data_IF_955160814402
#
_entry.id   IF_955160814402
#
_cell.length_a   1.000
_cell.length_b   1.000
_cell.length_c   1.000
_cell.angle_alpha   90.00
_cell.angle_beta   90.00
_cell.angle_gamma   90.00
#
_symmetry.space_group_name_H-M   'P 1'
#
loop_
_entity.id
_entity.type
_entity.pdbx_description
1 polymer ?
#
# COMPACT_ATOMS: atom_id res chain seq x y z
N UNK A 1 -29.17 53.26 42.35
CA UNK A 1 -28.61 53.07 43.50
C UNK A 1 -29.50 51.29 43.82
N UNK A 2 -28.27 50.51 43.76
CA UNK A 2 -28.66 48.94 44.72
C UNK A 2 -27.55 48.78 45.69
N UNK A 3 -27.68 48.49 46.87
CA UNK A 3 -28.38 47.16 47.29
C UNK A 3 -29.09 47.38 48.76
N UNK A 4 -29.38 46.19 49.81
CA UNK A 4 -28.55 44.93 50.11
C UNK A 4 -29.25 43.53 50.46
N UNK A 5 -28.19 43.02 50.89
CA UNK A 5 -28.34 41.56 50.96
C UNK A 5 -29.04 40.41 52.44
N UNK A 6 -29.24 39.32 52.00
CA UNK A 6 -29.06 38.37 52.87
C UNK A 6 -30.25 37.51 53.45
N UNK A 7 -31.26 36.56 53.49
CA UNK A 7 -29.76 34.99 53.68
C UNK A 7 -31.18 34.26 53.56
N UNK A 8 -30.60 32.31 53.64
CA UNK A 8 -30.46 31.14 54.08
C UNK A 8 -31.69 30.67 53.89
N UNK A 9 -32.23 29.29 53.21
CA UNK A 9 -32.96 28.40 53.36
C UNK A 9 -33.21 28.03 54.50
N UNK A 10 -34.96 27.12 54.73
CA UNK A 10 -34.71 25.20 54.59
C UNK A 10 -35.77 24.63 54.63
N UNK A 11 -35.79 23.54 53.78
CA UNK A 11 -36.20 22.63 53.21
C UNK A 11 -38.26 21.84 54.11
N UNK A 12 -38.57 21.46 52.79
CA UNK A 12 -39.53 20.40 53.51
C UNK A 12 -39.17 19.65 52.49
N UNK A 13 -39.70 18.52 52.73
CA UNK A 13 -39.93 17.33 51.87
C UNK A 13 -41.47 16.85 51.65
N UNK A 14 -41.58 16.28 50.22
CA UNK A 14 -43.08 15.73 50.33
C UNK A 14 -43.00 14.80 49.85
N UNK A 15 -43.30 13.46 50.59
CA UNK A 15 -43.70 12.08 49.87
C UNK A 15 -44.84 11.69 49.23
N UNK A 16 -45.14 11.84 48.10
CA UNK A 16 -46.01 11.44 47.26
C UNK A 16 -45.88 10.14 46.28
N UNK A 17 -45.21 9.19 47.31
CA UNK A 17 -45.48 7.61 46.62
C UNK A 17 -46.22 7.65 45.56
N UNK A 18 -45.16 6.40 44.61
CA UNK A 18 -45.71 4.91 44.70
C UNK A 18 -46.58 4.77 43.67
N UNK A 19 -45.71 4.59 42.41
CA UNK A 19 -46.95 3.92 41.52
C UNK A 19 -46.36 3.58 40.15
N UNK A 20 -44.97 4.01 39.92
CA UNK A 20 -44.46 4.23 38.48
C UNK A 20 -43.13 3.16 38.79
N UNK A 21 -42.49 2.28 39.36
CA UNK A 21 -41.67 1.65 39.57
C UNK A 21 -42.63 0.18 38.81
N UNK A 22 -43.56 -0.68 38.83
CA UNK A 22 -43.56 -2.06 38.62
C UNK A 22 -43.68 -1.60 36.90
N UNK A 23 -43.88 -0.52 36.49
CA UNK A 23 -44.48 -0.24 35.10
C UNK A 23 -42.65 0.00 33.90
N UNK A 24 -41.71 0.40 34.78
CA UNK A 24 -40.40 0.19 34.56
C UNK A 24 -39.98 -1.24 34.21
N UNK A 25 -40.30 -2.49 35.17
CA UNK A 25 -39.63 -3.36 35.07
C UNK A 25 -40.22 -4.17 34.43
N UNK A 26 -41.45 -4.46 33.41
CA UNK A 26 -42.01 -5.14 32.53
C UNK A 26 -41.61 -4.62 31.02
N UNK A 27 -40.80 -3.51 31.25
CA UNK A 27 -40.52 -2.92 29.88
C UNK A 27 -38.90 -3.41 29.37
N UNK A 28 -37.96 -3.81 30.47
CA UNK A 28 -36.73 -4.32 29.80
C UNK A 28 -36.24 -5.62 29.78
N UNK A 29 -37.54 -6.63 29.70
CA UNK A 29 -37.55 -7.98 29.43
C UNK A 29 -37.95 -8.12 27.42
N UNK A 30 -37.72 -7.37 26.72
CA UNK A 30 -38.93 -7.68 25.52
C UNK A 30 -38.37 -6.87 24.08
N UNK A 31 -37.14 -6.68 24.17
CA UNK A 31 -36.20 -5.42 23.29
C UNK A 31 -34.84 -5.91 22.82
N UNK A 32 -34.27 -6.16 24.39
CA UNK A 32 -32.76 -6.15 24.59
C UNK A 32 -32.24 -7.64 23.80
N UNK A 33 -32.64 -8.60 23.30
CA UNK A 33 -32.38 -9.62 23.30
C UNK A 33 -32.31 -10.01 21.60
N UNK A 34 -32.37 -9.07 20.53
CA UNK A 34 -32.35 -8.78 19.00
C UNK A 34 -30.89 -8.33 18.33
N UNK A 35 -30.18 -8.09 19.23
CA UNK A 35 -28.96 -7.03 18.76
C UNK A 35 -27.28 -7.40 18.97
N UNK A 36 -27.55 -8.76 19.27
CA UNK A 36 -26.10 -9.81 18.83
C UNK A 36 -26.61 -10.41 17.35
N UNK A 37 -26.40 -9.50 16.50
CA UNK A 37 -26.53 -9.90 15.18
C UNK A 37 -25.38 -10.28 15.21
N UNK A 38 -24.77 -11.65 15.52
CA UNK A 38 -23.60 -12.35 14.80
C UNK A 38 -22.82 -11.64 13.36
N UNK A 39 -22.63 -10.82 13.31
CA UNK A 39 -21.79 -10.32 11.95
C UNK A 39 -21.22 -11.87 11.41
N UNK A 40 -21.43 -12.68 10.54
CA UNK A 40 -20.68 -13.62 9.93
C UNK A 40 -19.59 -12.60 9.71
N UNK A 41 -18.03 -13.64 9.48
CA UNK A 41 -16.66 -12.84 9.72
C UNK A 41 -16.99 -12.18 7.99
N UNK A 42 -16.52 -10.97 7.84
CA UNK A 42 -17.05 -9.67 7.23
C UNK A 42 -16.05 -10.06 6.20
N UNK A 43 -16.67 -10.71 5.01
CA UNK A 43 -15.91 -11.28 3.92
C UNK A 43 -15.16 -10.24 3.04
N UNK A 44 -13.50 -10.28 3.59
CA UNK A 44 -12.58 -9.05 2.98
C UNK A 44 -13.22 -8.82 1.46
N UNK A 45 -12.97 -7.37 1.56
CA UNK A 45 -14.13 -6.27 0.55
C UNK A 45 -13.20 -6.75 -0.57
N UNK A 46 -13.35 -7.34 -1.91
CA UNK A 46 -13.06 -7.65 -3.28
C UNK A 46 -12.03 -6.92 -3.32
N UNK A 47 -12.57 -5.27 -3.34
CA UNK A 47 -11.25 -4.19 -3.57
C UNK A 47 -10.68 -3.84 -3.02
N UNK A 48 -10.76 -3.97 -1.66
CA UNK A 48 -9.92 -3.64 -0.55
C UNK A 48 -8.42 -4.90 -1.05
N UNK A 49 -8.68 -6.46 -1.16
CA UNK A 49 -7.86 -7.08 -1.67
C UNK A 49 -7.05 -6.96 -3.40
N UNK A 50 -7.83 -6.49 -3.52
CA UNK A 50 -7.44 -6.11 -4.94
C UNK A 50 -6.42 -5.20 -4.95
N UNK A 51 -6.88 -3.84 -4.10
CA UNK A 51 -5.59 -3.15 -3.79
C UNK A 51 -4.55 -3.28 -2.81
N UNK A 52 -4.79 -4.07 -2.04
CA UNK A 52 -3.64 -4.36 -1.12
C UNK A 52 -2.80 -5.59 -2.39
N UNK A 53 -3.06 -6.34 -2.92
CA UNK A 53 -2.30 -7.11 -4.12
C UNK A 53 -1.89 -5.83 -5.05
N UNK A 54 -2.09 -5.10 -5.61
CA UNK A 54 -1.32 -4.03 -6.08
C UNK A 54 -0.37 -3.47 -5.73
N UNK A 55 -0.68 -3.24 -4.19
CA UNK A 55 0.74 -2.59 -3.25
C UNK A 55 1.56 -3.54 -2.54
N UNK A 56 1.00 -5.12 -3.12
CA UNK A 56 2.41 -6.01 -2.71
C UNK A 56 2.95 -6.39 -4.04
N UNK A 57 2.66 -6.48 -5.07
CA UNK A 57 3.20 -6.97 -6.46
C UNK A 57 4.21 -5.33 -6.71
N UNK A 58 3.48 -4.22 -6.89
CA UNK A 58 4.40 -3.10 -6.57
C UNK A 58 6.02 -2.83 -5.73
N UNK A 59 5.65 -2.85 -4.34
CA UNK A 59 6.75 -2.55 -3.30
C UNK A 59 7.66 -4.40 -3.62
N UNK A 60 6.94 -5.61 -4.09
CA UNK A 60 7.78 -6.36 -4.71
C UNK A 60 8.87 -6.15 -5.69
N UNK A 61 8.23 -5.79 -7.08
CA UNK A 61 8.88 -5.20 -8.15
C UNK A 61 10.35 -4.22 -7.45
N UNK A 62 9.72 -3.27 -6.94
CA UNK A 62 10.49 -1.88 -5.91
C UNK A 62 11.33 -2.64 -5.42
N UNK A 63 11.56 -3.71 -4.60
CA UNK A 63 12.45 -4.46 -3.79
C UNK A 63 13.16 -4.98 -5.04
N UNK A 64 12.65 -5.87 -5.90
CA UNK A 64 13.66 -6.62 -6.82
C UNK A 64 14.39 -5.89 -7.61
N UNK A 65 14.09 -4.60 -8.09
CA UNK A 65 15.12 -3.85 -8.65
C UNK A 65 16.27 -3.21 -7.93
N UNK A 66 15.88 -2.71 -6.82
CA UNK A 66 16.87 -2.03 -6.31
C UNK A 66 17.99 -3.11 -5.11
N UNK A 67 17.40 -4.27 -4.79
CA UNK A 67 18.07 -5.56 -4.13
C UNK A 67 19.06 -6.28 -5.39
N UNK A 68 18.50 -5.96 -6.55
CA UNK A 68 19.37 -6.94 -7.90
C UNK A 68 20.40 -5.88 -8.14
N UNK A 69 20.12 -4.08 -8.17
CA UNK A 69 21.35 -3.50 -8.71
C UNK A 69 22.58 -3.83 -8.52
N UNK A 70 23.29 -4.31 -7.50
CA UNK A 70 24.76 -4.38 -7.15
C UNK A 70 24.82 -5.55 -7.89
N UNK A 71 24.34 -6.46 -8.02
CA UNK A 71 24.53 -7.60 -8.36
C UNK A 71 24.40 -7.58 -10.27
N UNK A 72 23.84 -7.08 -10.13
CA UNK A 72 23.40 -7.03 -11.77
C UNK A 72 24.73 -5.66 -12.65
N UNK A 73 25.15 -4.73 -11.89
CA UNK A 73 25.63 -3.69 -12.38
C UNK A 73 27.32 -4.39 -12.89
N UNK A 74 27.71 -5.11 -10.99
CA UNK A 74 28.50 -5.63 -11.18
C UNK A 74 29.16 -6.94 -12.18
N UNK A 75 27.91 -7.62 -12.72
CA UNK A 75 27.99 -8.78 -13.60
C UNK A 75 28.07 -7.92 -15.19
N UNK A 76 27.79 -7.48 -14.98
CA UNK A 76 27.43 -6.98 -16.98
C UNK A 76 28.51 -5.52 -17.30
N UNK A 77 28.55 -4.86 -16.65
CA UNK A 77 29.50 -3.48 -16.18
C UNK A 77 30.44 -3.75 -15.77
N UNK A 78 30.84 -4.13 -14.94
CA UNK A 78 31.84 -4.40 -14.26
C UNK A 78 32.13 -3.40 -12.97
N UNK A 79 30.54 -2.77 -13.09
CA UNK A 79 30.71 -1.58 -11.63
C UNK A 79 31.28 -1.80 -10.26
N UNK A 80 31.81 -0.39 -9.81
CA UNK A 80 32.34 -0.98 -8.42
C UNK A 80 31.07 -0.46 -7.59
N UNK A 81 31.27 -1.29 -6.35
CA UNK A 81 29.54 -0.47 -5.32
C UNK A 81 29.63 1.01 -4.92
N UNK A 82 31.12 1.59 -5.43
CA UNK A 82 30.71 3.23 -5.12
C UNK A 82 29.83 3.94 -6.50
N UNK A 83 29.92 3.39 -7.63
CA UNK A 83 28.85 3.78 -8.73
C UNK A 83 27.53 3.36 -8.81
N UNK A 84 27.30 2.24 -8.43
CA UNK A 84 26.01 1.58 -7.85
C UNK A 84 25.88 2.69 -6.60
N UNK A 85 26.03 3.27 -5.77
CA UNK A 85 25.88 3.98 -4.80
C UNK A 85 25.18 5.31 -4.88
N UNK A 86 26.12 5.96 -6.08
CA UNK A 86 25.50 6.85 -6.90
C UNK A 86 24.40 7.10 -7.72
N UNK A 87 24.34 5.89 -8.50
CA UNK A 87 23.34 5.47 -9.60
C UNK A 87 21.75 5.05 -8.14
N UNK A 88 21.87 4.42 -6.94
CA UNK A 88 20.76 4.54 -6.13
C UNK A 88 20.49 5.99 -6.00
N UNK A 89 21.44 6.97 -5.66
CA UNK A 89 21.10 7.91 -4.88
C UNK A 89 20.19 8.55 -5.90
N UNK A 90 20.74 8.89 -7.06
CA UNK A 90 20.17 9.79 -8.31
C UNK A 90 18.29 8.92 -8.22
N UNK A 91 18.24 7.22 -8.43
CA UNK A 91 17.25 7.28 -8.50
C UNK A 91 16.24 7.76 -6.97
N UNK A 92 16.81 7.59 -5.64
CA UNK A 92 16.24 8.20 -4.89
C UNK A 92 15.93 9.75 -5.14
N UNK A 93 16.63 10.48 -5.04
CA UNK A 93 16.67 12.03 -5.94
C UNK A 93 15.03 12.03 -6.45
N UNK A 94 14.88 10.98 -7.52
CA UNK A 94 13.82 11.05 -8.80
C UNK A 94 12.59 10.93 -7.97
N UNK A 95 12.39 10.50 -6.85
CA UNK A 95 11.24 10.28 -5.95
C UNK A 95 10.46 12.09 -5.77
N UNK A 96 11.10 12.59 -5.59
CA UNK A 96 10.61 13.78 -5.44
C UNK A 96 10.00 14.12 -6.70
N UNK A 97 10.66 14.84 -7.63
CA UNK A 97 9.82 15.15 -8.82
C UNK A 97 8.88 14.23 -9.24
N UNK A 98 8.94 12.85 -9.53
CA UNK A 98 7.97 12.06 -9.93
C UNK A 98 6.70 11.61 -8.78
N UNK A 99 6.90 12.09 -7.52
CA UNK A 99 5.59 12.64 -6.73
C UNK A 99 5.02 13.51 -7.07
N UNK A 100 5.67 14.80 -7.12
CA UNK A 100 4.88 16.00 -8.09
C UNK A 100 4.07 15.84 -9.03
N UNK A 101 4.98 15.16 -10.21
CA UNK A 101 4.67 14.33 -11.31
C UNK A 101 3.06 13.63 -10.71
N UNK A 102 3.10 12.83 -9.55
CA UNK A 102 1.75 12.36 -9.65
C UNK A 102 0.58 12.78 -9.06
N UNK A 103 1.34 13.46 -8.47
CA UNK A 103 0.08 14.65 -7.68
C UNK A 103 -0.71 15.50 -8.90
N UNK A 104 -0.03 16.10 -10.11
CA UNK A 104 -0.20 16.85 -11.15
C UNK A 104 -1.14 15.55 -11.65
N UNK A 105 -0.99 15.11 -12.29
CA UNK A 105 -1.41 13.77 -12.84
C UNK A 105 -3.08 13.22 -12.22
N UNK A 106 -2.98 13.34 -10.67
CA UNK A 106 -4.22 12.78 -9.86
C UNK A 106 -4.98 14.21 -9.84
N UNK A 107 -4.89 15.12 -9.88
CA UNK A 107 -5.93 15.99 -10.86
C UNK A 107 -6.82 15.92 -11.74
N UNK A 108 -6.45 15.57 -12.60
CA UNK A 108 -6.83 15.01 -13.98
C UNK A 108 -7.25 13.74 -14.27
N UNK A 109 -6.89 12.71 -13.61
CA UNK A 109 -7.19 11.29 -13.69
C UNK A 109 -7.77 10.58 -12.09
N UNK A 110 -8.71 9.87 -12.25
CA UNK A 110 -9.15 8.87 -11.21
C UNK A 110 -8.36 7.91 -10.81
N UNK A 111 -8.01 7.81 -9.53
CA UNK A 111 -7.27 6.74 -8.96
C UNK A 111 -6.49 5.51 -9.40
N UNK A 112 -8.00 4.80 -10.26
CA UNK A 112 -7.69 3.49 -10.42
C UNK A 112 -6.95 3.41 -12.01
N UNK A 113 -7.78 4.85 -13.00
CA UNK A 113 -7.28 5.02 -13.81
C UNK A 113 -5.38 5.08 -14.38
N UNK A 114 -5.47 6.21 -13.05
CA UNK A 114 -3.98 6.06 -12.93
C UNK A 114 -2.97 4.88 -11.92
N UNK A 115 -3.38 4.07 -11.19
CA UNK A 115 -2.94 2.96 -10.87
C UNK A 115 -2.95 1.84 -12.21
N UNK A 116 -3.83 1.76 -13.40
CA UNK A 116 -3.74 1.13 -14.39
C UNK A 116 -2.79 1.47 -15.20
N UNK A 117 -2.55 2.90 -15.39
CA UNK A 117 -1.80 3.75 -16.16
C UNK A 117 -0.14 3.49 -15.64
N UNK A 118 -0.04 3.31 -14.35
CA UNK A 118 1.17 3.23 -13.63
C UNK A 118 1.79 1.58 -13.65
N UNK A 119 0.82 0.94 -13.79
CA UNK A 119 1.12 -0.76 -13.93
C UNK A 119 1.42 -1.08 -14.97
N UNK A 120 0.76 -0.53 -16.18
CA UNK A 120 1.34 -0.68 -17.54
C UNK A 120 2.58 -0.04 -17.85
N UNK A 121 3.27 1.31 -17.40
CA UNK A 121 4.33 1.87 -17.36
C UNK A 121 5.46 1.22 -16.89
N UNK A 122 5.17 0.46 -15.65
CA UNK A 122 6.36 -0.35 -14.76
C UNK A 122 6.27 -1.43 -15.52
N UNK A 123 5.21 -2.23 -16.04
CA UNK A 123 5.36 -3.37 -17.28
C UNK A 123 6.29 -3.18 -18.13
N UNK A 124 6.28 -1.94 -18.84
CA UNK A 124 7.31 -1.41 -20.45
C UNK A 124 8.42 -1.65 -19.45
N UNK A 125 9.00 -0.78 -18.37
CA UNK A 125 9.98 -1.42 -17.85
C UNK A 125 10.59 -2.21 -17.78
N UNK A 126 9.89 -3.07 -17.09
CA UNK A 126 10.07 -4.96 -16.65
C UNK A 126 10.45 -5.33 -18.15
N UNK A 127 10.00 -5.11 -19.30
CA UNK A 127 10.31 -5.03 -20.96
C UNK A 127 11.13 -4.85 -20.95
N UNK A 128 11.70 -3.39 -21.03
CA UNK A 128 12.91 -2.73 -21.37
C UNK A 128 14.21 -2.93 -20.87
N UNK A 129 14.25 -3.33 -19.84
CA UNK A 129 15.13 -3.87 -19.10
C UNK A 129 15.86 -5.65 -19.33
N UNK A 130 15.23 -6.20 -20.02
CA UNK A 130 15.03 -7.19 -20.12
C UNK A 130 16.60 -7.43 -21.48
N UNK A 131 17.32 -8.70 -21.20
CA UNK A 131 18.29 -8.53 -22.19
C UNK A 131 17.83 -9.22 -23.29
N UNK A 132 17.99 -8.14 -24.61
CA UNK A 132 17.85 -8.86 -25.84
C UNK A 132 18.57 -9.25 -26.84
N UNK A 133 19.44 -10.43 -26.40
CA UNK A 133 20.52 -10.17 -27.36
C UNK A 133 21.53 -11.43 -26.26
N UNK A 134 23.11 -11.55 -26.76
CA UNK A 134 24.15 -12.40 -26.13
C UNK A 134 24.59 -10.84 -24.92
N UNK A 135 25.21 -11.64 -24.53
CA UNK A 135 25.63 -10.94 -23.34
C UNK A 135 26.67 -9.59 -23.50
N UNK A 136 27.51 -9.69 -24.59
CA UNK A 136 28.37 -8.56 -24.76
C UNK A 136 27.94 -7.46 -25.38
N UNK A 137 26.43 -7.37 -26.02
CA UNK A 137 25.56 -6.22 -26.52
C UNK A 137 24.68 -5.91 -25.40
N UNK A 138 24.37 -6.34 -24.24
CA UNK A 138 23.19 -5.23 -23.04
C UNK A 138 24.04 -3.91 -22.78
N UNK A 139 22.85 -2.95 -23.26
CA UNK A 139 23.08 -1.84 -23.08
C UNK A 139 23.01 -1.02 -22.05
N UNK A 140 24.53 -0.44 -21.44
CA UNK A 140 24.06 0.28 -20.35
C UNK A 140 23.13 1.46 -20.25
N UNK A 141 22.41 2.16 -21.48
CA UNK A 141 21.67 3.00 -21.38
C UNK A 141 20.11 2.02 -20.98
N UNK A 142 19.98 1.20 -21.80
CA UNK A 142 19.02 0.21 -21.90
C UNK A 142 18.38 -0.15 -20.19
N UNK A 143 19.83 -0.45 -19.38
CA UNK A 143 19.57 -0.91 -18.12
C UNK A 143 19.23 0.03 -17.33
N UNK A 144 19.71 1.85 -17.29
CA UNK A 144 19.72 2.52 -16.89
C UNK A 144 18.26 3.28 -17.01
N UNK A 145 17.60 3.07 -18.14
CA UNK A 145 16.30 3.81 -18.44
C UNK A 145 15.42 2.49 -18.01
N UNK A 146 15.50 1.26 -18.19
CA UNK A 146 14.98 0.21 -17.43
C UNK A 146 14.44 0.47 -16.11
N UNK A 147 15.30 0.01 -15.26
CA UNK A 147 15.93 0.13 -13.99
C UNK A 147 15.01 2.08 -13.53
N UNK A 148 15.60 2.89 -13.87
CA UNK A 148 14.28 3.86 -13.55
C UNK A 148 13.10 3.96 -13.99
N UNK A 149 12.93 3.56 -15.12
CA UNK A 149 11.14 3.72 -15.37
C UNK A 149 10.04 2.91 -14.14
N UNK A 150 11.06 1.49 -13.84
CA UNK A 150 10.76 0.80 -12.99
C UNK A 150 10.43 1.38 -11.61
N UNK A 151 11.49 2.14 -11.39
CA UNK A 151 11.53 2.70 -10.14
C UNK A 151 11.05 3.81 -9.59
N UNK A 152 10.79 4.63 -10.69
CA UNK A 152 9.88 5.97 -10.87
C UNK A 152 8.20 5.38 -10.89
N UNK A 153 8.01 4.49 -11.44
CA UNK A 153 6.71 3.85 -11.59
C UNK A 153 5.98 3.33 -10.72
N UNK A 154 7.05 1.93 -9.97
CA UNK A 154 7.18 1.82 -8.77
C UNK A 154 6.46 2.74 -7.58
N UNK A 155 7.40 3.78 -7.45
CA UNK A 155 7.35 5.07 -6.22
C UNK A 155 6.36 5.48 -6.51
N UNK A 156 5.71 5.91 -7.79
CA UNK A 156 4.51 6.87 -8.44
C UNK A 156 3.10 6.00 -8.11
N UNK A 157 3.07 4.82 -8.04
CA UNK A 157 1.82 4.14 -7.34
C UNK A 157 1.33 4.07 -6.18
N UNK A 158 2.25 4.40 -5.65
CA UNK A 158 2.07 4.38 -3.85
C UNK A 158 1.06 5.31 -3.48
N UNK A 159 1.06 6.46 -3.88
CA UNK A 159 0.39 7.70 -3.63
C UNK A 159 -1.25 7.48 -4.02
N UNK A 160 -1.26 6.81 -5.46
CA UNK A 160 -2.32 6.70 -5.66
C UNK A 160 -3.13 4.94 -5.62
N UNK A 161 -2.23 4.10 -4.59
CA UNK A 161 -2.63 2.97 -4.01
C UNK A 161 -3.28 3.46 -2.77
N UNK A 162 -2.64 4.10 -2.20
CA UNK A 162 -3.04 4.36 -0.60
C UNK A 162 -4.48 5.21 -0.34
N UNK A 163 -4.48 6.50 -1.95
CA UNK A 163 -5.78 6.86 -1.80
C UNK A 163 -6.95 5.97 -2.49
N UNK A 164 -6.65 5.05 -3.11
CA UNK A 164 -8.25 4.16 -3.18
C UNK A 164 -8.04 3.29 -2.08
N UNK A 165 -7.13 3.04 -1.55
CA UNK A 165 -7.14 2.26 -0.21
C UNK A 165 -8.32 2.80 0.67
N UNK A 166 -7.90 4.27 1.05
CA UNK A 166 -8.93 5.12 2.02
C UNK A 166 -10.33 4.82 1.50
N UNK A 167 -10.47 5.17 0.04
CA UNK A 167 -11.87 4.91 -0.43
C UNK A 167 -12.48 4.37 -0.18
N UNK A 168 -11.83 2.86 -0.64
CA UNK A 168 -12.39 1.50 -0.71
C UNK A 168 -12.92 0.69 0.85
N UNK A 169 -12.32 1.38 2.25
CA UNK A 169 -12.13 1.15 2.99
C UNK A 169 -13.91 1.13 3.78
N UNK A 170 -14.61 -0.27 4.49
CA UNK A 170 -15.44 -0.02 5.32
C UNK A 170 -15.79 0.60 6.25
N UNK A 171 -16.50 1.80 6.98
CA UNK A 171 -16.17 2.08 7.89
C UNK A 171 -16.42 0.93 9.19
N UNK A 172 -16.39 -0.39 9.20
CA UNK A 172 -16.52 -1.57 10.23
C UNK A 172 -15.29 -1.93 10.66
N UNK A 173 -14.32 -1.90 9.45
CA UNK A 173 -12.60 -1.90 10.13
C UNK A 173 -12.19 -1.41 10.44
N UNK A 174 -12.43 -0.10 10.55
CA UNK A 174 -11.54 0.99 10.89
C UNK A 174 -11.91 1.53 12.83
N UNK A 175 -12.38 0.14 13.02
CA UNK A 175 -12.48 0.39 14.97
C UNK A 175 -12.44 -1.18 15.16
N UNK A 176 -10.66 -1.58 15.49
CA UNK A 176 -10.10 -2.34 15.53
C UNK A 176 -8.19 -2.62 15.78
N UNK A 177 -7.47 -3.65 15.79
CA UNK A 177 -6.51 -3.94 15.54
C UNK A 177 -5.93 -4.42 14.29
N UNK A 178 -6.65 -4.58 13.18
CA UNK A 178 -7.04 -4.79 12.05
C UNK A 178 -7.12 -3.28 11.30
N UNK A 179 -6.15 -2.06 11.48
CA UNK A 179 -6.42 -1.00 11.01
C UNK A 179 -5.99 -0.92 9.60
N UNK A 180 -6.74 -0.43 8.60
CA UNK A 180 -5.93 -0.54 7.34
C UNK A 180 -4.21 0.02 6.55
N UNK A 181 -3.89 1.01 7.60
CA UNK A 181 -2.80 1.30 7.82
C UNK A 181 -1.77 0.25 7.99
N UNK A 182 -2.55 -0.80 9.14
CA UNK A 182 -1.40 -1.39 9.18
C UNK A 182 -1.54 -3.23 8.26
N UNK A 183 -2.21 -3.31 7.51
CA UNK A 183 -2.78 -4.09 6.27
C UNK A 183 -1.53 -3.78 5.11
N UNK A 184 -1.80 -2.38 5.04
CA UNK A 184 -0.89 -1.40 4.07
C UNK A 184 0.45 -2.07 4.66
N UNK A 185 0.81 -1.48 5.67
CA UNK A 185 2.16 -1.89 6.07
C UNK A 185 2.83 -3.36 5.76
N UNK A 186 1.89 -4.07 6.58
CA UNK A 186 1.71 -5.74 6.30
C UNK A 186 2.39 -5.94 4.54
N UNK A 187 1.33 -5.76 4.28
CA UNK A 187 1.24 -6.62 2.74
C UNK A 187 2.28 -5.41 2.11
N UNK A 188 3.18 -3.80 1.90
CA UNK A 188 4.25 -3.88 2.09
C UNK A 188 5.42 -4.29 2.01
N UNK A 189 5.73 -4.77 3.60
CA UNK A 189 6.60 -6.00 3.95
C UNK A 189 6.48 -6.96 2.75
N UNK A 190 5.00 -7.81 3.16
CA UNK A 190 5.24 -8.99 2.37
C UNK A 190 5.86 -9.14 1.11
N UNK A 191 5.19 -8.18 0.43
CA UNK A 191 6.23 -7.84 -1.16
C UNK A 191 7.03 -7.66 -0.95
N UNK A 192 7.99 -6.82 -0.24
CA UNK A 192 9.21 -7.04 -0.22
C UNK A 192 9.90 -8.09 -0.15
N UNK A 193 9.78 -9.06 0.87
CA UNK A 193 10.02 -10.27 1.33
C UNK A 193 9.88 -11.35 0.18
N UNK A 194 8.78 -11.35 -0.72
CA UNK A 194 8.37 -12.31 -1.28
C UNK A 194 9.42 -12.07 -3.00
N UNK A 195 9.55 -10.61 -3.12
CA UNK A 195 10.67 -9.94 -4.09
C UNK A 195 11.97 -10.60 -4.02
N UNK A 196 12.47 -10.45 -2.18
CA UNK A 196 13.45 -10.77 -2.26
C UNK A 196 13.74 -12.40 -2.60
N UNK A 197 12.86 -13.56 -1.77
CA UNK A 197 12.66 -14.76 -1.99
C UNK A 197 12.86 -15.24 -3.65
N UNK A 198 11.93 -14.73 -4.17
CA UNK A 198 12.30 -14.55 -5.47
C UNK A 198 13.21 -14.57 -6.69
N UNK A 199 13.90 -13.31 -6.06
CA UNK A 199 14.71 -12.78 -6.49
C UNK A 199 16.16 -14.00 -5.98
N UNK A 200 16.37 -14.11 -4.77
CA UNK A 200 16.99 -15.58 -4.70
C UNK A 200 16.94 -16.27 -4.63
N UNK A 201 15.74 -16.98 -5.27
CA UNK A 201 15.26 -17.99 -6.09
C UNK A 201 15.60 -18.25 -7.51
N UNK A 202 15.53 -17.15 -8.12
CA UNK A 202 16.03 -17.04 -9.40
C UNK A 202 17.55 -17.00 -9.66
N UNK A 203 18.34 -16.06 -8.56
CA UNK A 203 19.89 -15.93 -8.44
C UNK A 203 20.27 -17.39 -8.26
N UNK A 204 19.76 -18.47 -7.53
CA UNK A 204 20.57 -19.48 -6.98
C UNK A 204 21.11 -20.27 -8.48
N UNK A 205 19.72 -20.28 -9.48
CA UNK A 205 19.91 -20.48 -11.04
C UNK A 205 21.20 -19.89 -11.60
N UNK A 206 21.31 -19.22 -11.31
CA UNK A 206 22.63 -18.36 -12.17
C UNK A 206 22.74 -16.85 -12.55
N UNK A 207 23.52 -15.62 -12.01
CA UNK A 207 23.44 -14.39 -12.29
C UNK A 207 23.18 -13.68 -13.00
N UNK A 208 24.01 -14.51 -14.52
CA UNK A 208 23.18 -13.96 -16.07
C UNK A 208 22.43 -14.51 -16.25
N UNK A 209 21.40 -15.45 -16.20
CA UNK A 209 19.99 -15.41 -16.42
C UNK A 209 18.83 -14.62 -15.50
N UNK A 210 19.69 -13.32 -14.01
CA UNK A 210 18.86 -12.90 -13.73
C UNK A 210 17.70 -11.70 -14.05
N UNK A 211 18.37 -11.21 -15.03
CA UNK A 211 17.66 -9.98 -15.61
C UNK A 211 15.99 -10.83 -16.36
N UNK A 212 16.69 -11.52 -17.08
CA UNK A 212 15.55 -12.30 -17.82
C UNK A 212 15.10 -13.52 -17.12
N UNK A 213 15.18 -14.23 -16.28
CA UNK A 213 14.44 -14.69 -15.50
C UNK A 213 13.59 -14.23 -14.16
N UNK A 214 14.27 -13.09 -13.28
CA UNK A 214 13.99 -11.94 -12.63
C UNK A 214 12.23 -11.55 -13.06
N UNK A 215 12.82 -10.43 -14.05
CA UNK A 215 11.86 -9.49 -14.42
C UNK A 215 11.50 -9.81 -15.26
N UNK A 216 10.90 -11.15 -15.86
CA UNK A 216 10.41 -11.76 -17.09
C UNK A 216 8.78 -12.00 -15.75
N UNK A 217 9.81 -13.13 -15.23
CA UNK A 217 8.77 -13.35 -13.89
C UNK A 217 7.84 -12.07 -13.41
N UNK A 218 8.63 -10.78 -12.97
CA UNK A 218 7.47 -9.94 -12.84
C UNK A 218 7.01 -9.22 -13.26
N UNK A 219 7.48 -9.31 -14.56
CA UNK A 219 6.28 -8.87 -15.87
C UNK A 219 5.41 -9.66 -16.07
N UNK A 220 4.90 -11.40 -15.82
CA UNK A 220 4.10 -12.06 -15.62
C UNK A 220 2.54 -11.73 -14.66
N UNK A 221 3.94 -11.21 -13.73
CA UNK A 221 2.70 -10.88 -12.20
C UNK A 221 2.42 -9.60 -12.38
N UNK A 222 2.79 -8.50 -12.75
CA UNK A 222 2.01 -7.45 -13.27
C UNK A 222 1.28 -7.60 -14.07
N UNK A 223 1.72 -8.40 -15.37
CA UNK A 223 0.34 -8.78 -16.63
C UNK A 223 -0.73 -9.10 -15.66
N UNK A 224 -0.87 -10.70 -14.83
CA UNK A 224 -1.89 -10.90 -13.99
C UNK A 224 -2.74 -10.24 -13.24
N UNK A 225 -2.17 -8.77 -13.01
CA UNK A 225 -2.73 -8.18 -11.76
C UNK A 225 -3.71 -6.90 -12.56
N UNK A 226 -3.43 -6.67 -13.72
CA UNK A 226 -3.56 -5.56 -14.94
C UNK A 226 -5.60 -6.17 -15.11
#
# INVERSE_FOLDING_TARGET
EDPPRSSRQPAVVDESQQGNSEEKMHLLNGSDVSLVKEKAPQRLNIPVIITLIVYMVLKMVLEAVTSSEENLTSLYFGWKGSMVGVHLAILALLIIPINFCVSFLARSYFDRELIIGLLVAMLIGCVIILQYGDMENYNLAQYLVGSAMIFCCANALEAPNMSLLSKVIPRTWSVGIINVGLLATESGTLGRVIGDVLLAVVGSHGLESLVNRAFGTFAVIILGTL
#
